data_IF_729853020378
#
_entry.id   IF_729853020378
#
_cell.length_a   1.000
_cell.length_b   1.000
_cell.length_c   1.000
_cell.angle_alpha   90.00
_cell.angle_beta   90.00
_cell.angle_gamma   90.00
#
_symmetry.space_group_name_H-M   'P 1'
#
loop_
_entity.id
_entity.type
_entity.pdbx_description
1 polymer ?
#
# COMPACT_ATOMS: atom_id res chain seq x y z
N UNK A 1 16.10 -6.57 5.39
CA UNK A 1 15.05 -6.50 6.16
C UNK A 1 13.94 -6.89 5.36
N UNK A 2 12.96 -7.33 5.30
CA UNK A 2 11.91 -8.26 4.72
C UNK A 2 10.80 -7.09 4.18
N UNK A 3 10.42 -6.49 3.36
CA UNK A 3 9.43 -5.50 2.93
C UNK A 3 8.19 -6.80 3.64
N UNK A 4 7.43 -6.03 4.12
CA UNK A 4 5.89 -6.93 4.70
C UNK A 4 4.98 -6.23 4.56
N UNK A 5 4.13 -6.36 3.26
CA UNK A 5 3.07 -5.74 2.84
C UNK A 5 1.88 -6.66 3.27
N UNK A 6 1.92 -7.44 3.99
CA UNK A 6 1.11 -8.26 4.88
C UNK A 6 1.92 -8.74 6.57
N UNK A 7 0.80 -7.80 7.16
CA UNK A 7 1.68 -8.40 8.72
C UNK A 7 -0.02 -8.92 9.24
N UNK A 8 0.58 -9.89 9.97
CA UNK A 8 -0.56 -10.41 10.76
C UNK A 8 -0.14 -10.85 12.78
N UNK A 9 -0.87 -10.08 12.85
CA UNK A 9 -0.57 -9.21 14.61
C UNK A 9 -2.41 -9.73 15.20
N UNK A 10 -1.67 -10.24 16.82
CA UNK A 10 -2.93 -10.14 17.72
C UNK A 10 -3.08 -9.48 18.57
N UNK A 11 -4.25 -8.70 18.61
CA UNK A 11 -4.52 -7.36 19.61
C UNK A 11 -5.40 -7.85 20.77
N UNK A 12 -5.38 -7.72 21.48
CA UNK A 12 -6.34 -8.07 22.87
C UNK A 12 -6.25 -6.27 23.65
N UNK A 13 -7.25 -6.31 23.64
CA UNK A 13 -8.13 -5.24 24.39
C UNK A 13 -8.34 -5.18 26.11
N UNK A 14 -8.18 -4.39 26.76
CA UNK A 14 -8.08 -4.28 28.32
C UNK A 14 -9.10 -5.12 28.85
N UNK A 15 -9.17 -5.78 30.32
CA UNK A 15 -10.17 -5.74 30.45
C UNK A 15 -10.87 -5.39 31.74
N UNK A 16 -11.98 -5.39 31.52
CA UNK A 16 -12.57 -4.30 32.44
C UNK A 16 -12.17 -4.95 34.07
N UNK A 17 -12.45 -3.64 35.01
CA UNK A 17 -11.88 -3.90 36.47
C UNK A 17 -13.10 -4.45 37.32
N UNK A 18 -13.15 -5.02 38.29
CA UNK A 18 -13.71 -5.81 39.33
C UNK A 18 -14.52 -4.89 39.83
N UNK A 19 -15.84 -5.35 40.26
CA UNK A 19 -16.33 -4.10 41.21
C UNK A 19 -16.19 -4.43 42.78
N UNK A 20 -16.00 -3.79 43.70
CA UNK A 20 -15.83 -4.33 44.75
C UNK A 20 -16.96 -4.32 45.90
N UNK A 21 -16.43 -5.71 46.76
CA UNK A 21 -17.57 -6.23 47.72
C UNK A 21 -16.60 -5.40 49.08
N UNK A 22 -17.27 -4.07 49.56
CA UNK A 22 -17.14 -2.75 50.85
C UNK A 22 -18.69 -3.00 51.40
N UNK A 23 -18.40 -2.86 53.14
CA UNK A 23 -18.91 -2.23 53.78
C UNK A 23 -18.56 -1.18 54.82
N UNK A 24 -18.93 -0.13 54.98
CA UNK A 24 -18.32 0.96 55.82
C UNK A 24 -18.28 -0.01 57.53
N UNK A 25 -17.12 0.34 57.53
CA UNK A 25 -16.65 0.29 59.52
C UNK A 25 -16.29 1.43 60.21
N UNK A 26 -17.26 1.63 60.78
CA UNK A 26 -16.84 3.19 61.96
C UNK A 26 -16.91 2.80 63.44
N UNK A 27 -15.79 3.31 63.81
CA UNK A 27 -16.04 2.75 65.25
C UNK A 27 -17.40 2.46 65.83
N UNK A 28 -18.11 3.75 66.14
CA UNK A 28 -19.51 3.57 66.93
C UNK A 28 -20.58 3.90 65.57
N UNK A 29 -20.39 2.81 64.67
CA UNK A 29 -21.74 2.54 63.72
C UNK A 29 -21.66 0.83 63.80
N UNK A 30 -22.16 0.15 64.32
CA UNK A 30 -22.83 -0.85 64.35
C UNK A 30 -22.73 -1.87 63.25
N UNK A 31 -23.70 -1.04 61.98
CA UNK A 31 -23.59 -2.16 60.48
C UNK A 31 -23.24 -0.89 59.87
N UNK A 32 -22.00 -0.35 59.12
CA UNK A 32 -22.54 0.71 58.22
C UNK A 32 -22.71 -0.35 56.60
N UNK A 33 -23.69 0.72 55.74
CA UNK A 33 -24.00 0.70 54.15
C UNK A 33 -22.93 -0.09 53.67
N UNK A 34 -23.24 -0.43 52.42
CA UNK A 34 -22.32 -0.84 51.03
C UNK A 34 -21.47 0.42 50.77
N UNK A 35 -20.03 0.05 50.71
CA UNK A 35 -19.19 0.64 49.92
C UNK A 35 -18.27 0.56 48.68
N UNK A 36 -18.51 -0.47 48.14
CA UNK A 36 -18.11 -1.13 46.97
C UNK A 36 -18.19 -0.05 46.19
N UNK A 37 -17.13 0.30 45.57
CA UNK A 37 -17.04 1.22 44.24
C UNK A 37 -17.04 0.47 42.80
N UNK A 38 -17.22 0.85 41.80
CA UNK A 38 -17.26 0.03 40.55
C UNK A 38 -16.06 -0.08 40.21
N UNK A 39 -15.80 -1.17 39.26
CA UNK A 39 -14.18 -1.04 38.24
C UNK A 39 -13.67 -0.07 37.35
N UNK A 40 -13.08 0.06 36.14
CA UNK A 40 -12.67 0.68 35.53
C UNK A 40 -13.05 0.34 34.30
N UNK A 41 -13.23 1.14 33.53
CA UNK A 41 -12.78 0.48 32.23
C UNK A 41 -11.99 -0.33 31.65
N UNK A 42 -11.75 -1.04 30.53
CA UNK A 42 -10.47 -1.89 29.91
C UNK A 42 -10.23 -0.93 28.83
N UNK A 43 -8.92 -0.37 28.26
CA UNK A 43 -8.61 0.14 27.36
C UNK A 43 -8.93 -0.68 26.12
N UNK A 44 -9.29 0.15 24.88
CA UNK A 44 -9.37 -0.43 23.55
C UNK A 44 -8.41 -0.43 22.74
N UNK A 45 -8.49 -0.85 21.67
CA UNK A 45 -7.05 -0.92 20.53
C UNK A 45 -7.72 -0.28 19.36
N UNK A 46 -6.83 0.62 19.00
CA UNK A 46 -7.11 1.21 17.80
C UNK A 46 -6.08 1.08 16.98
N UNK A 47 -6.72 1.49 15.43
CA UNK A 47 -5.29 1.81 14.30
C UNK A 47 -5.60 2.83 13.87
N UNK A 48 -4.17 3.76 13.61
CA UNK A 48 -4.09 4.92 13.39
C UNK A 48 -3.66 5.26 12.04
N UNK A 49 -3.79 5.65 10.82
CA UNK A 49 -3.53 5.90 9.32
C UNK A 49 -2.34 7.37 10.36
N UNK A 50 -0.63 7.05 9.72
CA UNK A 50 0.04 7.79 9.49
C UNK A 50 0.89 7.68 8.46
N UNK A 51 1.05 9.06 7.74
CA UNK A 51 1.64 9.06 6.36
C UNK A 51 2.82 9.47 6.36
N UNK A 52 3.74 9.39 7.63
CA UNK A 52 5.00 8.71 8.38
C UNK A 52 5.52 7.39 7.69
N UNK A 53 4.52 6.78 7.91
CA UNK A 53 4.62 5.21 8.05
C UNK A 53 4.54 4.62 6.40
N UNK A 54 5.70 3.90 6.01
CA UNK A 54 5.39 3.35 4.34
C UNK A 54 5.44 2.34 4.78
N UNK A 55 5.85 1.17 5.53
CA UNK A 55 5.33 -0.50 5.74
C UNK A 55 5.19 -0.59 6.90
N UNK A 56 4.99 -2.10 6.80
CA UNK A 56 4.42 -2.65 7.69
C UNK A 56 5.39 -3.69 8.56
N UNK A 57 6.38 -3.23 8.58
CA UNK A 57 7.55 -4.40 9.18
C UNK A 57 7.80 -4.22 10.74
N UNK A 58 7.67 -2.62 11.09
CA UNK A 58 7.39 -3.23 12.98
C UNK A 58 6.10 -4.51 13.22
N UNK A 59 4.93 -4.40 12.78
CA UNK A 59 4.21 -5.07 12.76
C UNK A 59 5.24 -6.98 13.52
N UNK A 60 5.51 -7.18 12.37
CA UNK A 60 6.54 -8.34 12.23
C UNK A 60 7.44 -9.15 13.25
N UNK A 61 8.01 -7.89 13.75
CA UNK A 61 8.80 -7.97 15.27
C UNK A 61 8.21 -7.42 16.22
N UNK A 62 7.20 -7.23 16.33
CA UNK A 62 6.02 -6.98 17.40
C UNK A 62 4.76 -7.41 17.24
N UNK A 63 4.52 -9.30 17.63
CA UNK A 63 2.95 -9.71 17.11
C UNK A 63 2.02 -9.58 17.54
N UNK A 64 2.25 -9.19 19.05
CA UNK A 64 1.19 -9.19 20.09
C UNK A 64 0.92 -7.86 20.59
N UNK A 65 -0.31 -6.87 20.44
CA UNK A 65 -0.50 -6.02 21.31
C UNK A 65 -1.37 -6.43 22.29
N UNK A 66 -1.54 -5.57 23.77
CA UNK A 66 -1.99 -5.82 24.65
C UNK A 66 -2.29 -4.21 25.35
N UNK A 67 -3.76 -3.65 25.15
CA UNK A 67 -4.25 -2.59 25.82
C UNK A 67 -4.49 -2.70 27.40
N UNK A 68 -4.61 -1.42 28.67
CA UNK A 68 -4.08 -1.41 29.37
C UNK A 68 -5.66 -2.41 30.52
N UNK A 69 -5.63 -3.03 31.18
CA UNK A 69 -6.60 -3.38 31.50
C UNK A 69 -7.14 -2.15 32.87
N UNK A 70 -8.95 -2.01 33.37
CA UNK A 70 -9.19 -1.03 33.78
C UNK A 70 -9.10 -1.44 35.40
N UNK A 71 -8.66 -1.29 36.58
CA UNK A 71 -8.54 -1.15 38.03
C UNK A 71 -9.80 -1.64 38.31
N UNK A 72 -9.63 -2.46 39.76
CA UNK A 72 -10.57 -2.91 40.24
C UNK A 72 -10.78 -1.90 41.31
N UNK A 73 -12.73 -1.44 41.35
CA UNK A 73 -13.16 -0.95 42.11
C UNK A 73 -12.35 -1.10 43.81
N UNK A 74 -12.56 -0.15 44.88
CA UNK A 74 -12.31 0.09 46.21
C UNK A 74 -13.20 0.02 47.05
N UNK A 75 -12.88 -0.02 48.72
CA UNK A 75 -14.06 0.55 49.92
C UNK A 75 -14.21 2.03 49.69
N UNK A 76 -14.58 2.62 50.66
CA UNK A 76 -15.25 3.87 50.64
C UNK A 76 -15.50 4.30 49.28
N UNK A 77 -16.68 3.53 48.56
CA UNK A 77 -17.25 3.95 46.90
C UNK A 77 -16.21 4.75 45.84
N UNK A 78 -14.45 3.91 46.09
CA UNK A 78 -13.48 4.69 45.46
C UNK A 78 -13.83 3.95 43.77
N UNK A 79 -14.11 4.49 43.03
CA UNK A 79 -14.31 3.42 41.40
C UNK A 79 -12.91 3.71 40.88
N UNK A 80 -12.53 2.25 40.22
CA UNK A 80 -11.57 1.99 39.66
C UNK A 80 -10.95 3.09 38.30
N UNK A 81 -9.66 3.58 38.33
CA UNK A 81 -9.28 3.91 36.69
C UNK A 81 -9.24 3.06 35.48
N UNK A 82 -9.85 3.29 34.63
CA UNK A 82 -10.26 3.17 33.44
C UNK A 82 -8.45 2.92 32.89
N UNK A 83 -8.34 1.65 31.88
CA UNK A 83 -7.25 1.57 31.08
C UNK A 83 -6.90 2.46 30.19
N UNK A 84 -5.54 3.07 30.39
CA UNK A 84 -5.44 3.66 28.83
C UNK A 84 -5.68 2.58 27.21
N UNK A 85 -5.73 3.61 25.92
CA UNK A 85 -6.14 3.13 24.89
C UNK A 85 -4.36 2.45 24.50
N UNK A 86 -4.78 1.58 23.39
CA UNK A 86 -3.51 1.62 22.15
C UNK A 86 -3.60 1.40 21.14
N UNK A 87 -2.87 3.06 20.71
CA UNK A 87 -3.14 3.23 19.55
C UNK A 87 -1.48 2.74 18.42
N UNK A 88 -2.16 1.97 17.55
CA UNK A 88 -1.33 1.34 16.52
C UNK A 88 -1.07 2.30 15.11
N UNK A 89 0.06 2.51 14.98
CA UNK A 89 0.30 3.68 13.59
C UNK A 89 0.61 2.26 12.30
N UNK A 90 -0.24 3.09 11.42
CA UNK A 90 -0.26 2.06 10.57
C UNK A 90 -0.02 2.52 8.92
N UNK A 91 0.82 2.11 7.68
CA UNK A 91 0.70 3.55 6.85
C UNK A 91 -0.75 3.58 6.00
N UNK A 92 -0.97 4.57 5.48
CA UNK A 92 -1.90 5.01 4.89
C UNK A 92 -2.40 3.94 3.77
N UNK A 93 -3.47 3.70 3.24
CA UNK A 93 -3.90 2.47 2.39
C UNK A 93 -3.81 1.30 3.13
N UNK A 94 -3.55 0.77 4.08
CA UNK A 94 -3.86 -0.29 4.94
C UNK A 94 -5.53 -0.93 5.02
N UNK A 95 -5.67 -2.17 4.35
CA UNK A 95 -6.82 -3.06 4.95
C UNK A 95 -6.55 -3.78 6.05
N UNK A 96 -7.53 -3.54 7.04
CA UNK A 96 -7.69 -4.35 8.08
C UNK A 96 -8.53 -5.75 7.99
N UNK A 97 -8.28 -6.54 8.09
CA UNK A 97 -8.63 -7.96 7.73
C UNK A 97 -8.90 -8.37 9.17
N UNK A 98 -9.93 -9.34 9.84
CA UNK A 98 -9.82 -9.96 10.66
C UNK A 98 -9.39 -11.68 10.36
N UNK A 99 -8.61 -12.07 10.54
CA UNK A 99 -8.04 -13.50 10.28
C UNK A 99 -8.40 -14.56 10.39
N UNK A 100 -9.64 -14.84 11.45
CA UNK A 100 -10.43 -15.82 11.81
C UNK A 100 -11.51 -15.76 10.94
N UNK A 101 -11.84 -14.70 10.57
CA UNK A 101 -13.70 -14.60 9.86
C UNK A 101 -13.42 -14.16 8.78
N UNK A 102 -12.54 -13.56 7.90
CA UNK A 102 -11.70 -13.22 7.24
C UNK A 102 -12.51 -11.85 6.67
N UNK A 103 -13.35 -11.15 7.58
CA UNK A 103 -14.36 -9.99 7.12
C UNK A 103 -12.85 -8.96 7.73
N UNK A 104 -13.26 -8.00 6.22
CA UNK A 104 -12.67 -6.72 5.97
C UNK A 104 -13.36 -5.66 7.43
N UNK A 105 -12.80 -5.36 8.17
CA UNK A 105 -13.10 -4.69 9.67
C UNK A 105 -13.22 -3.03 8.74
N UNK A 106 -11.86 -2.80 7.73
CA UNK A 106 -12.10 -1.36 7.43
C UNK A 106 -10.56 -1.23 6.93
N UNK A 107 -10.98 0.31 6.32
CA UNK A 107 -9.75 0.58 4.82
C UNK A 107 -9.51 1.83 5.78
N UNK A 108 -7.96 1.86 5.73
CA UNK A 108 -7.20 3.01 6.39
C UNK A 108 -6.90 3.84 5.08
N UNK A 109 -8.11 5.27 4.50
CA UNK A 109 -8.08 5.80 3.56
C UNK A 109 -7.54 7.36 3.62
N UNK A 110 -7.46 7.93 4.54
CA UNK A 110 -6.97 9.74 4.90
C UNK A 110 -5.68 9.46 6.62
N UNK A 111 -5.06 10.20 6.57
CA UNK A 111 -4.51 10.64 7.66
C UNK A 111 -4.98 10.51 8.79
N UNK A 112 -4.41 10.44 9.67
CA UNK A 112 -5.05 11.01 10.95
C UNK A 112 -6.45 9.62 11.31
N UNK A 113 -6.63 9.16 10.75
CA UNK A 113 -8.43 8.02 10.41
C UNK A 113 -7.66 6.94 11.57
N UNK A 114 -8.90 6.93 12.52
CA UNK A 114 -8.95 6.15 13.72
C UNK A 114 -10.07 4.79 13.38
N UNK A 115 -9.30 3.94 13.56
CA UNK A 115 -10.44 2.36 13.25
C UNK A 115 -10.38 1.97 14.35
N UNK A 116 -11.78 1.48 15.27
CA UNK A 116 -11.34 0.72 16.20
C UNK A 116 -11.54 -0.98 15.81
N UNK A 117 -10.18 -1.60 16.35
CA UNK A 117 -10.26 -3.03 16.41
C UNK A 117 -10.77 -4.02 17.21
N UNK A 118 -10.60 -3.52 18.72
CA UNK A 118 -10.27 -4.53 19.78
C UNK A 118 -11.47 -3.50 20.92
N UNK A 119 -12.35 -3.51 21.13
CA UNK A 119 -13.20 -3.15 22.22
C UNK A 119 -12.59 -3.36 23.61
N UNK A 120 -12.76 -2.48 24.56
CA UNK A 120 -12.60 -2.81 26.14
C UNK A 120 -13.13 -3.57 26.31
N UNK A 121 -13.28 -3.99 27.70
CA UNK A 121 -14.21 -5.13 28.56
C UNK A 121 -15.02 -4.11 28.93
N UNK A 122 -16.36 -4.18 29.46
CA UNK A 122 -16.80 -3.05 30.14
C UNK A 122 -16.58 -3.69 32.27
N UNK A 123 -16.43 -2.39 32.51
CA UNK A 123 -16.48 -2.50 34.19
C UNK A 123 -17.49 -3.48 34.85
N UNK A 124 -17.47 -3.73 35.89
CA UNK A 124 -17.39 -4.69 37.00
C UNK A 124 -18.24 -3.15 37.75
N UNK A 125 -19.81 -4.46 38.35
CA UNK A 125 -20.48 -3.31 39.43
C UNK A 125 -20.24 -3.63 40.92
N UNK A 126 -19.79 -2.57 41.81
CA UNK A 126 -19.57 -2.65 43.41
C UNK A 126 -20.87 -2.70 43.46
N UNK A 127 -20.73 -3.37 45.38
CA UNK A 127 -22.04 -3.69 45.89
C UNK A 127 -22.84 -2.69 46.03
N UNK A 128 -22.68 -1.63 46.10
CA UNK A 128 -23.41 -0.42 46.24
C UNK A 128 -24.82 -0.27 44.95
N UNK A 129 -24.17 -0.90 43.57
CA UNK A 129 -24.87 -0.52 42.89
C UNK A 129 -26.19 -1.56 42.86
N UNK A 130 -26.15 -2.52 43.85
CA UNK A 130 -27.26 -3.71 44.22
C UNK A 130 -27.91 -3.09 45.43
N UNK A 131 -27.88 -2.31 46.00
CA UNK A 131 -28.76 -1.70 47.04
C UNK A 131 -29.95 -1.27 46.15
N UNK A 132 -31.03 -1.59 47.16
CA UNK A 132 -32.54 -1.65 47.16
C UNK A 132 -33.06 -1.06 48.45
N UNK A 133 -34.51 -0.81 48.15
CA UNK A 133 -35.58 -0.58 49.39
C UNK A 133 -34.84 -2.19 50.23
N UNK A 134 -35.84 -3.15 49.99
CA UNK A 134 -35.78 -4.37 50.05
C UNK A 134 -34.28 -5.16 50.71
N UNK A 135 -32.97 -4.76 49.90
CA UNK A 135 -32.22 -5.21 49.88
C UNK A 135 -31.64 -4.17 50.18
N UNK A 136 -31.06 -3.82 51.84
CA UNK A 136 -30.09 -2.65 52.21
C UNK A 136 -28.69 -3.13 52.37
N UNK A 137 -28.23 -4.02 51.90
CA UNK A 137 -27.15 -4.89 52.57
C UNK A 137 -26.28 -6.06 51.34
N UNK A 138 -26.58 -5.71 49.86
CA UNK A 138 -26.05 -6.31 49.18
C UNK A 138 -24.63 -6.97 49.01
N UNK A 139 -24.66 -8.00 49.05
CA UNK A 139 -23.01 -9.10 48.91
C UNK A 139 -23.03 -9.44 47.76
N UNK A 140 -23.54 -8.76 46.36
CA UNK A 140 -23.62 -9.26 44.66
C UNK A 140 -22.82 -8.21 44.46
N UNK A 141 -21.88 -8.64 43.79
CA UNK A 141 -20.64 -7.62 43.01
C UNK A 141 -20.64 -8.02 41.43
N UNK A 142 -20.44 -7.96 40.26
CA UNK A 142 -20.10 -8.30 39.08
C UNK A 142 -18.59 -8.24 38.62
N UNK A 143 -18.07 -9.10 37.98
CA UNK A 143 -16.46 -8.99 37.36
C UNK A 143 -16.70 -8.22 35.91
N UNK A 144 -15.42 -7.39 35.96
CA UNK A 144 -15.47 -6.94 34.61
C UNK A 144 -15.61 -7.72 33.54
N UNK A 145 -15.92 -7.58 32.49
CA UNK A 145 -16.15 -8.21 31.26
C UNK A 145 -14.57 -8.74 30.78
N UNK A 146 -14.39 -9.21 30.06
CA UNK A 146 -12.93 -9.30 28.87
C UNK A 146 -13.70 -8.87 28.43
N UNK A 147 -12.36 -8.22 27.91
CA UNK A 147 -11.65 -7.17 25.90
C UNK A 147 -11.43 -8.15 25.34
N UNK A 148 -12.49 -7.81 23.73
CA UNK A 148 -12.51 -8.01 22.79
C UNK A 148 -10.63 -8.73 22.07
N UNK A 149 -10.61 -9.75 21.83
CA UNK A 149 -9.20 -10.52 21.73
C UNK A 149 -9.46 -10.55 19.69
N UNK A 150 -8.45 -10.08 18.73
CA UNK A 150 -8.99 -9.94 17.35
C UNK A 150 -7.72 -11.22 17.28
N UNK A 151 -7.45 -11.85 15.77
CA UNK A 151 -5.95 -11.46 15.07
C UNK A 151 -6.44 -11.12 13.90
N UNK A 152 -5.94 -10.18 13.86
CA UNK A 152 -5.74 -8.99 12.59
C UNK A 152 -4.91 -9.06 11.45
N UNK A 153 -5.20 -9.64 10.35
CA UNK A 153 -4.11 -9.48 9.16
C UNK A 153 -4.15 -7.80 8.63
N UNK A 154 -3.49 -7.41 8.61
CA UNK A 154 -2.77 -5.91 7.91
C UNK A 154 -2.42 -6.30 6.78
N UNK A 155 -3.08 -5.80 5.46
CA UNK A 155 -2.75 -5.71 3.99
C UNK A 155 -2.48 -4.42 3.24
N UNK A 156 -1.07 -3.93 3.52
CA UNK A 156 -0.89 -2.81 3.07
C UNK A 156 -1.32 -2.58 1.32
N UNK A 157 -2.32 -1.54 0.88
CA UNK A 157 -2.73 -1.49 -0.56
C UNK A 157 -1.88 -0.78 -1.53
N UNK A 158 -0.66 -0.50 -1.06
CA UNK A 158 0.16 0.75 -1.51
C UNK A 158 1.10 0.12 -2.42
N UNK A 159 0.70 0.88 -3.76
CA UNK A 159 1.75 0.84 -5.49
C UNK A 159 2.72 1.66 -4.46
N UNK A 160 4.03 1.31 -5.25
CA UNK A 160 5.63 2.32 -5.12
C UNK A 160 5.58 3.68 -5.46
N UNK A 161 6.35 3.96 -4.78
CA UNK A 161 6.55 5.94 -4.66
C UNK A 161 7.02 6.29 -5.86
N UNK A 162 7.88 5.19 -6.19
CA UNK A 162 8.74 5.51 -7.64
C UNK A 162 8.90 4.41 -8.81
N UNK A 163 8.34 5.16 -10.10
CA UNK A 163 8.23 4.08 -11.15
C UNK A 163 9.77 3.97 -11.83
N UNK A 164 9.88 3.05 -12.41
CA UNK A 164 11.02 2.74 -13.24
C UNK A 164 10.75 2.58 -14.98
N UNK A 165 10.97 3.37 -15.74
CA UNK A 165 10.99 3.66 -17.22
C UNK A 165 12.03 3.27 -18.03
N UNK A 166 12.27 2.50 -19.31
CA UNK A 166 13.29 2.63 -20.06
C UNK A 166 13.07 1.15 -20.13
N UNK A 167 13.58 0.83 -21.80
CA UNK A 167 14.00 -0.77 -22.67
C UNK A 167 13.99 -1.83 -21.63
N UNK A 168 13.71 -2.90 -22.05
CA UNK A 168 14.04 -4.00 -21.34
C UNK A 168 15.91 -4.04 -21.40
N UNK A 169 16.65 -4.28 -20.84
CA UNK A 169 18.10 -4.25 -20.24
C UNK A 169 18.85 -3.06 -20.32
N UNK A 170 17.88 -1.73 -19.89
CA UNK A 170 18.32 -0.55 -19.89
C UNK A 170 18.58 -0.44 -18.26
N UNK A 171 18.49 -1.56 -17.60
CA UNK A 171 19.62 -2.30 -15.70
C UNK A 171 18.29 -1.65 -15.02
N UNK A 172 17.23 -1.51 -15.53
CA UNK A 172 15.69 -1.70 -14.37
C UNK A 172 15.80 -2.09 -13.33
N UNK A 173 16.05 -3.48 -13.18
CA UNK A 173 16.10 -4.50 -12.14
C UNK A 173 17.31 -4.81 -11.73
N UNK A 174 18.13 -4.41 -12.28
CA UNK A 174 19.78 -3.96 -11.70
C UNK A 174 19.22 -3.39 -10.82
N UNK A 175 19.20 -2.07 -11.16
CA UNK A 175 19.11 -0.75 -10.04
C UNK A 175 18.16 -1.09 -8.91
N UNK A 176 16.93 -1.81 -9.11
CA UNK A 176 16.37 -1.80 -8.16
C UNK A 176 16.99 -2.95 -6.85
N UNK A 177 17.61 -4.24 -7.81
CA UNK A 177 18.86 -4.77 -6.77
C UNK A 177 20.01 -4.09 -5.95
N UNK A 178 20.51 -3.16 -6.65
CA UNK A 178 21.66 -2.24 -6.36
C UNK A 178 21.00 -1.69 -4.64
N UNK A 179 19.75 -0.76 -5.18
CA UNK A 179 19.69 0.14 -4.09
C UNK A 179 18.47 -0.59 -2.84
N UNK A 180 18.11 -1.65 -3.31
CA UNK A 180 16.92 -2.05 -2.37
C UNK A 180 17.79 -2.60 -0.95
N UNK A 181 17.04 -2.24 0.25
CA UNK A 181 17.57 -2.77 1.42
C UNK A 181 17.33 -4.17 1.86
N UNK A 182 16.32 -4.94 1.07
CA UNK A 182 15.44 -5.95 1.13
C UNK A 182 16.08 -7.08 -0.03
N UNK A 183 16.14 -7.92 -0.15
CA UNK A 183 15.70 -8.66 -1.55
C UNK A 183 14.55 -8.10 -2.18
N UNK A 184 14.78 -7.83 -3.44
CA UNK A 184 13.60 -7.78 -4.29
C UNK A 184 12.50 -8.96 -4.21
N UNK A 185 11.49 -8.81 -3.77
CA UNK A 185 10.37 -9.68 -3.58
C UNK A 185 9.40 -9.20 -5.28
N UNK A 186 9.40 -10.40 -6.15
CA UNK A 186 8.24 -10.85 -7.28
C UNK A 186 6.98 -10.57 -6.39
N UNK A 187 6.38 -9.50 -6.83
CA UNK A 187 4.68 -9.49 -5.58
C UNK A 187 3.62 -9.81 -6.41
N UNK A 188 2.99 -10.85 -6.43
CA UNK A 188 2.19 -11.64 -6.72
C UNK A 188 0.68 -10.97 -6.65
N UNK A 189 0.35 -9.93 -7.67
CA UNK A 189 -0.52 -8.73 -6.97
C UNK A 189 -2.15 -9.61 -7.66
N UNK A 190 -3.25 -9.49 -6.73
CA UNK A 190 -3.98 -10.99 -7.82
C UNK A 190 -4.78 -9.97 -9.02
N UNK A 191 -4.36 -8.99 -9.26
CA UNK A 191 -4.08 -7.93 -10.34
C UNK A 191 -3.43 -7.58 -11.24
N UNK A 192 -2.16 -8.32 -11.23
CA UNK A 192 -1.16 -8.25 -11.83
C UNK A 192 -0.84 -9.43 -12.52
N UNK A 193 -0.88 -9.55 -14.03
CA UNK A 193 -0.60 -10.79 -14.97
C UNK A 193 1.25 -11.01 -14.90
N UNK A 194 1.46 -9.82 -14.85
CA UNK A 194 3.18 -9.76 -14.98
C UNK A 194 3.62 -9.57 -13.42
N UNK A 195 4.18 -9.90 -12.85
CA UNK A 195 4.56 -9.58 -11.59
C UNK A 195 6.09 -8.60 -11.42
N UNK A 196 5.58 -6.93 -10.83
CA UNK A 196 6.27 -6.28 -11.32
C UNK A 196 7.45 -6.47 -10.07
N UNK A 197 8.79 -6.49 -10.07
CA UNK A 197 10.06 -6.62 -9.55
C UNK A 197 9.40 -4.99 -8.47
N UNK A 198 9.13 -5.44 -7.24
CA UNK A 198 9.69 -4.30 -6.07
C UNK A 198 10.82 -4.41 -5.45
N UNK A 199 11.28 -2.81 -4.94
CA UNK A 199 12.22 -2.54 -4.53
C UNK A 199 11.89 -1.90 -3.21
N UNK A 200 13.21 -1.78 -1.54
CA UNK A 200 12.28 -1.06 -0.46
C UNK A 200 13.61 -0.70 -0.53
N UNK A 201 13.67 0.85 -1.06
CA UNK A 201 15.16 1.73 -0.73
C UNK A 201 15.45 2.64 0.43
N UNK A 202 16.11 2.11 1.34
CA UNK A 202 16.51 2.40 2.83
C UNK A 202 17.22 4.31 2.76
N UNK A 203 16.89 5.16 2.99
CA UNK A 203 18.07 6.14 2.77
C UNK A 203 18.61 6.24 4.28
N UNK A 204 17.70 6.71 5.08
CA UNK A 204 18.36 6.57 6.73
C UNK A 204 17.29 5.88 7.84
N UNK A 205 17.17 6.27 9.03
CA UNK A 205 16.36 5.39 9.84
C UNK A 205 14.60 6.15 9.64
N UNK A 206 14.21 5.26 9.92
CA UNK A 206 12.70 5.38 9.33
C UNK A 206 12.04 6.72 8.20
N UNK A 207 12.83 6.97 7.27
CA UNK A 207 12.90 7.46 5.71
C UNK A 207 12.97 6.45 4.83
N UNK A 208 12.46 5.73 4.16
CA UNK A 208 12.53 4.72 3.18
C UNK A 208 11.41 4.95 2.09
N UNK A 209 11.34 4.57 1.03
CA UNK A 209 10.41 4.77 -0.23
C UNK A 209 10.12 3.03 -1.05
N UNK A 210 9.25 3.55 -2.04
CA UNK A 210 9.54 2.15 -2.91
C UNK A 210 9.22 2.00 -4.31
N UNK A 211 10.32 1.58 -4.39
CA UNK A 211 10.57 1.36 -6.12
C UNK A 211 10.15 0.43 -6.73
N UNK A 212 8.84 0.48 -8.04
CA UNK A 212 8.47 -0.52 -8.64
C UNK A 212 9.22 -0.40 -10.27
N UNK A 213 9.64 -1.36 -10.82
CA UNK A 213 9.57 -1.69 -12.40
C UNK A 213 8.36 -1.67 -12.80
N UNK A 214 8.43 -0.97 -14.11
CA UNK A 214 7.41 -0.87 -14.84
C UNK A 214 7.58 -2.20 -15.82
N UNK A 215 7.17 -2.93 -15.54
CA UNK A 215 7.41 -3.90 -16.85
C UNK A 215 6.06 -3.67 -17.73
N UNK A 216 6.55 -3.98 -18.97
CA UNK A 216 5.46 -4.05 -19.94
C UNK A 216 4.29 -2.98 -21.01
N UNK A 217 5.48 -1.56 -20.54
CA UNK A 217 5.09 -0.75 -21.56
C UNK A 217 5.72 -1.12 -22.95
N UNK A 218 6.57 -1.55 -23.24
CA UNK A 218 7.38 -1.83 -24.42
C UNK A 218 7.34 -3.34 -25.52
N UNK A 219 6.67 -4.01 -24.88
CA UNK A 219 6.46 -5.55 -25.87
C UNK A 219 4.68 -5.69 -25.52
N UNK A 220 3.93 -5.55 -26.56
CA UNK A 220 2.66 -5.58 -26.81
C UNK A 220 1.32 -4.66 -25.85
N UNK A 221 2.03 -3.77 -25.75
CA UNK A 221 0.74 -2.45 -25.38
C UNK A 221 -0.09 -1.91 -26.39
N UNK A 222 0.79 -1.99 -27.41
CA UNK A 222 -0.30 -1.80 -28.41
C UNK A 222 -0.82 -2.91 -29.31
N UNK A 223 -0.61 -4.16 -28.87
CA UNK A 223 -1.67 -5.37 -28.99
C UNK A 223 -2.53 -6.14 -28.26
N UNK A 224 -2.90 -5.22 -27.73
CA UNK A 224 -4.16 -5.51 -27.07
C UNK A 224 -4.26 -6.65 -26.30
N UNK A 225 -3.39 -6.67 -24.75
CA UNK A 225 -3.56 -7.24 -24.21
C UNK A 225 -4.01 -7.24 -22.85
N UNK A 226 -4.70 -6.11 -22.63
CA UNK A 226 -5.29 -5.82 -21.93
C UNK A 226 -4.84 -5.63 -20.58
N UNK A 227 -3.95 -6.20 -20.45
CA UNK A 227 -2.62 -6.25 -19.38
C UNK A 227 -2.15 -4.75 -18.70
N UNK A 228 -1.93 -3.68 -19.68
CA UNK A 228 -1.15 -2.32 -19.11
C UNK A 228 -2.13 -1.09 -18.51
N UNK A 229 -3.57 -1.57 -18.41
CA UNK A 229 -4.70 -0.38 -18.22
C UNK A 229 -4.51 -0.77 -16.48
N UNK A 230 -4.83 -1.53 -15.97
CA UNK A 230 -4.30 -2.20 -14.57
C UNK A 230 -3.02 -1.41 -14.12
N UNK A 231 -2.38 -1.30 -14.79
CA UNK A 231 -0.92 -1.35 -14.34
C UNK A 231 -0.79 0.45 -14.52
N UNK A 232 -1.55 0.81 -15.15
CA UNK A 232 -2.16 2.56 -14.75
C UNK A 232 -2.31 2.67 -14.08
N UNK A 233 -3.23 2.22 -13.31
CA UNK A 233 -3.95 2.70 -11.97
C UNK A 233 -3.41 2.80 -10.87
N UNK A 234 -1.71 1.75 -11.01
CA UNK A 234 -1.12 1.39 -9.95
C UNK A 234 -0.01 3.15 -10.31
N UNK A 235 0.44 2.50 -11.29
CA UNK A 235 1.52 3.82 -11.58
C UNK A 235 1.00 5.34 -11.78
N UNK A 236 0.05 5.29 -11.57
CA UNK A 236 -0.58 7.02 -11.45
C UNK A 236 -0.54 7.16 -9.74
N UNK A 237 -0.34 6.27 -8.61
CA UNK A 237 0.73 6.52 -7.62
C UNK A 237 1.41 6.81 -7.44
N UNK A 238 2.69 6.79 -8.70
CA UNK A 238 4.00 6.91 -8.63
C UNK A 238 4.45 8.10 -8.25
N UNK A 239 4.80 8.93 -7.13
CA UNK A 239 4.84 10.63 -6.90
C UNK A 239 5.98 10.95 -8.45
N UNK A 240 6.95 10.02 -8.66
CA UNK A 240 7.94 10.32 -9.69
C UNK A 240 8.33 9.42 -10.51
N UNK A 241 8.78 9.80 -12.08
CA UNK A 241 9.15 8.36 -12.83
C UNK A 241 10.55 8.61 -13.06
N UNK A 242 11.80 7.42 -12.61
CA UNK A 242 12.93 7.31 -13.37
C UNK A 242 12.86 7.06 -14.95
N UNK A 243 13.38 7.35 -15.85
CA UNK A 243 13.86 7.23 -17.22
C UNK A 243 14.98 7.06 -17.13
N UNK A 244 15.16 5.26 -17.21
CA UNK A 244 16.59 4.73 -17.28
C UNK A 244 16.93 4.57 -18.90
N UNK A 245 17.82 5.18 -18.98
CA UNK A 245 18.49 4.89 -20.77
C UNK A 245 20.12 4.33 -20.54
N UNK A 246 20.29 3.39 -21.03
CA UNK A 246 21.38 2.49 -21.40
C UNK A 246 22.41 3.25 -22.60
N UNK A 247 23.51 3.95 -21.96
CA UNK A 247 24.39 4.69 -22.56
C UNK A 247 24.88 3.98 -23.17
N UNK A 248 25.64 2.53 -23.20
CA UNK A 248 25.97 1.29 -23.70
C UNK A 248 25.85 0.11 -23.79
N UNK A 249 24.56 0.21 -24.91
CA UNK A 249 24.01 -1.16 -25.29
C UNK A 249 24.65 -1.91 -26.32
N UNK A 250 24.45 -3.07 -25.82
CA UNK A 250 25.84 -4.14 -26.23
C UNK A 250 24.93 -4.43 -27.93
N UNK A 251 23.91 -4.16 -28.31
CA UNK A 251 23.14 -4.31 -29.53
C UNK A 251 23.59 -3.10 -30.75
N UNK A 252 25.03 -1.83 -30.25
CA UNK A 252 24.43 -0.73 -30.93
C UNK A 252 23.82 0.39 -30.93
N UNK A 253 22.77 -0.15 -30.22
CA UNK A 253 21.49 1.17 -30.35
C UNK A 253 21.51 2.42 -30.29
N UNK A 254 20.47 3.47 -30.78
CA UNK A 254 20.86 4.74 -30.53
C UNK A 254 20.67 4.76 -29.30
N UNK A 255 20.97 5.46 -28.16
CA UNK A 255 20.08 6.05 -26.46
C UNK A 255 19.22 6.73 -26.99
N UNK A 256 19.70 7.78 -28.18
CA UNK A 256 18.60 8.67 -28.30
C UNK A 256 17.45 8.82 -28.84
N UNK A 257 17.03 6.99 -29.57
CA UNK A 257 16.29 6.36 -30.04
C UNK A 257 15.39 5.88 -28.96
N UNK A 258 16.01 4.96 -28.33
CA UNK A 258 15.53 4.62 -27.41
C UNK A 258 14.84 5.45 -26.20
N UNK A 259 15.52 6.65 -25.74
CA UNK A 259 14.67 7.33 -24.96
C UNK A 259 13.54 8.03 -25.34
N UNK A 260 13.86 9.01 -26.63
CA UNK A 260 12.28 9.03 -27.89
C UNK A 260 11.29 8.07 -27.95
N UNK A 261 12.03 6.76 -28.13
CA UNK A 261 10.62 5.91 -27.77
C UNK A 261 9.73 5.64 -26.88
N UNK A 262 10.58 5.58 -25.62
CA UNK A 262 9.82 5.50 -24.49
C UNK A 262 9.13 7.00 -24.33
N UNK A 263 9.43 8.13 -24.65
CA UNK A 263 8.59 9.52 -24.41
C UNK A 263 7.67 9.28 -25.24
N UNK A 264 7.54 8.64 -26.45
CA UNK A 264 6.36 9.31 -27.16
C UNK A 264 5.39 8.08 -27.04
N UNK A 265 6.27 6.91 -26.41
CA UNK A 265 4.81 5.55 -25.38
C UNK A 265 4.11 6.37 -24.43
N UNK A 266 5.19 6.78 -23.72
CA UNK A 266 4.24 7.41 -22.68
C UNK A 266 2.99 8.23 -22.72
N UNK A 267 3.73 9.47 -24.00
CA UNK A 267 2.61 10.15 -24.38
C UNK A 267 1.33 9.34 -24.91
N UNK A 268 1.65 8.18 -25.78
CA UNK A 268 0.34 7.80 -26.26
C UNK A 268 -0.55 7.14 -25.61
N UNK A 269 0.22 6.83 -24.82
CA UNK A 269 -0.73 5.68 -23.35
C UNK A 269 -1.36 6.78 -22.28
N UNK A 270 -0.94 7.81 -21.79
CA UNK A 270 -1.37 8.63 -21.03
C UNK A 270 -0.42 9.98 -21.48
N UNK A 271 -1.34 11.25 -21.78
CA UNK A 271 -1.07 12.24 -21.52
C UNK A 271 -0.56 13.25 -20.55
N UNK A 272 -1.38 12.67 -19.32
CA UNK A 272 -1.62 13.20 -17.93
C UNK A 272 -0.27 12.30 -17.34
N UNK A 273 0.12 10.83 -17.25
CA UNK A 273 1.01 10.37 -16.55
C UNK A 273 3.09 10.96 -17.69
N UNK A 274 2.65 11.66 -18.82
CA UNK A 274 3.79 12.02 -19.32
C UNK A 274 3.83 13.01 -18.82
N UNK A 275 3.30 13.98 -18.08
CA UNK A 275 2.62 15.23 -17.59
C UNK A 275 3.49 15.32 -15.83
N UNK A 276 3.66 14.17 -15.65
CA UNK A 276 4.41 13.41 -14.39
C UNK A 276 5.84 13.95 -14.01
N UNK A 277 6.08 14.50 -13.11
CA UNK A 277 7.85 14.56 -12.73
C UNK A 277 8.79 13.45 -12.76
N UNK A 278 9.61 13.49 -13.98
CA UNK A 278 10.57 12.55 -14.48
C UNK A 278 11.99 13.22 -14.41
N UNK A 279 12.64 11.97 -14.24
CA UNK A 279 14.37 12.27 -14.08
C UNK A 279 14.84 11.61 -15.00
N UNK A 280 15.50 11.79 -15.60
CA UNK A 280 16.98 11.38 -16.44
C UNK A 280 17.72 10.64 -15.73
N UNK A 281 18.27 9.37 -15.92
CA UNK A 281 19.10 8.89 -15.11
C UNK A 281 19.30 7.57 -15.92
N UNK A 282 21.19 8.06 -16.71
CA UNK A 282 21.75 7.66 -17.71
C UNK A 282 22.61 6.40 -16.97
N UNK A 283 22.37 4.93 -17.15
CA UNK A 283 22.93 3.79 -16.87
C UNK A 283 24.23 3.14 -17.86
N UNK A 284 25.16 2.25 -16.60
CA UNK A 284 26.14 1.70 -17.62
C UNK A 284 27.29 2.79 -17.98
N UNK A 285 27.26 4.06 -17.11
CA UNK A 285 28.59 4.99 -17.93
C UNK A 285 29.87 4.11 -17.44
N UNK A 286 30.18 3.39 -16.58
CA UNK A 286 31.53 2.66 -16.34
C UNK A 286 31.93 1.82 -17.21
N UNK A 287 31.08 1.51 -18.76
CA UNK A 287 31.50 1.09 -19.65
C UNK A 287 32.06 1.73 -20.77
N UNK A 288 32.02 2.95 -20.63
CA UNK A 288 32.78 4.17 -21.46
C UNK A 288 33.64 4.66 -20.93
N UNK A 289 34.82 5.48 -21.43
CA UNK A 289 35.97 6.63 -21.24
C UNK A 289 34.68 7.75 -20.51
N UNK A 290 34.98 8.81 -19.11
CA UNK A 290 34.18 9.60 -19.14
C UNK A 290 33.96 10.66 -20.30
N UNK A 291 34.90 10.63 -21.22
CA UNK A 291 34.63 11.90 -22.30
C UNK A 291 33.38 11.32 -23.26
N UNK A 292 33.55 9.64 -23.30
CA UNK A 292 32.49 9.58 -24.77
C UNK A 292 31.43 9.86 -24.02
N UNK A 293 31.45 9.15 -22.57
CA UNK A 293 30.00 8.99 -21.82
C UNK A 293 29.59 10.51 -21.41
N UNK A 294 30.12 11.23 -21.58
CA UNK A 294 29.67 13.00 -21.51
C UNK A 294 28.94 13.24 -22.83
N UNK A 295 29.58 13.02 -23.71
CA UNK A 295 29.07 13.48 -25.49
C UNK A 295 28.19 12.39 -25.45
N UNK A 296 27.79 11.57 -25.07
CA UNK A 296 26.70 10.54 -25.15
C UNK A 296 25.15 10.97 -24.54
N UNK A 297 25.80 11.06 -23.16
CA UNK A 297 24.56 12.51 -21.89
C UNK A 297 23.82 13.33 -22.84
N UNK A 298 25.19 14.07 -23.33
CA UNK A 298 24.87 15.52 -23.73
C UNK A 298 23.78 15.27 -25.18
N UNK A 299 24.24 14.81 -26.13
CA UNK A 299 23.47 14.15 -27.39
C UNK A 299 21.99 13.76 -27.00
N UNK A 300 21.53 13.06 -26.08
CA UNK A 300 20.69 12.55 -25.11
C UNK A 300 19.79 13.45 -25.23
N UNK A 301 20.34 14.50 -23.65
CA UNK A 301 19.84 15.35 -23.27
C UNK A 301 19.61 16.91 -24.13
N UNK A 302 19.79 16.93 -25.07
CA UNK A 302 20.00 17.96 -26.37
C UNK A 302 18.82 17.40 -27.07
N UNK A 303 18.60 16.31 -27.46
CA UNK A 303 18.04 16.10 -28.50
C UNK A 303 16.58 15.65 -27.74
N UNK A 304 16.28 15.33 -26.25
CA UNK A 304 14.87 14.99 -25.97
C UNK A 304 14.72 16.89 -25.11
N UNK A 305 15.42 17.68 -25.48
CA UNK A 305 15.26 18.96 -24.85
C UNK A 305 14.90 18.90 -23.32
N UNK A 306 15.99 18.33 -22.23
CA UNK A 306 15.74 17.68 -20.97
C UNK A 306 15.46 19.01 -20.48
N UNK A 307 14.59 19.20 -19.75
CA UNK A 307 15.06 20.77 -19.06
C UNK A 307 14.86 20.32 -16.68
N UNK A 308 14.49 18.72 -16.80
CA UNK A 308 15.01 18.38 -15.41
C UNK A 308 16.15 18.14 -15.08
N UNK A 309 16.26 17.34 -14.21
CA UNK A 309 17.46 16.48 -13.03
C UNK A 309 17.98 15.30 -13.91
N UNK A 310 19.36 15.61 -14.17
CA UNK A 310 19.70 14.41 -14.91
C UNK A 310 20.98 13.65 -14.20
N UNK A 311 20.36 12.37 -13.50
CA UNK A 311 21.77 11.26 -13.00
C UNK A 311 22.45 10.74 -14.00
N UNK A 312 23.86 10.22 -12.99
CA UNK A 312 24.41 8.95 -14.10
C UNK A 312 25.01 7.96 -13.20
N UNK A 313 25.01 7.06 -12.82
CA UNK A 313 24.72 6.22 -12.39
C UNK A 313 25.65 4.53 -12.96
N UNK A 314 26.07 4.18 -12.42
CA UNK A 314 26.64 2.38 -12.64
C UNK A 314 25.98 1.70 -11.71
N UNK A 315 24.29 0.96 -12.19
CA UNK A 315 23.90 0.02 -11.03
C UNK A 315 24.97 -1.30 -10.51
N UNK A 316 25.31 -1.78 -11.31
CA UNK A 316 26.21 -3.11 -10.75
C UNK A 316 27.70 -2.22 -10.20
N UNK A 317 28.02 -1.33 -10.40
CA UNK A 317 28.73 -0.74 -9.74
C UNK A 317 28.28 -0.16 -8.12
N UNK A 318 27.49 0.46 -8.07
CA UNK A 318 26.71 0.84 -7.09
C UNK A 318 27.20 2.81 -7.30
N UNK A 319 27.65 2.96 -7.77
CA UNK A 319 28.36 4.49 -8.26
C UNK A 319 26.97 5.37 -8.44
N UNK A 320 27.18 6.40 -8.14
CA UNK A 320 25.84 7.84 -8.25
C UNK A 320 24.59 6.93 -8.02
N UNK A 321 24.22 5.85 -7.04
CA UNK A 321 22.88 5.31 -6.90
C UNK A 321 22.32 5.89 -5.67
N UNK A 322 23.29 5.88 -4.96
CA UNK A 322 23.25 6.47 -3.30
C UNK A 322 22.78 7.64 -3.17
N UNK A 323 23.22 8.92 -4.33
CA UNK A 323 23.08 10.52 -4.10
C UNK A 323 21.93 10.09 -4.94
N UNK A 324 21.61 9.51 -5.94
CA UNK A 324 20.20 9.46 -6.62
C UNK A 324 19.21 9.33 -5.68
N UNK A 325 19.50 8.33 -4.45
CA UNK A 325 17.88 7.91 -3.45
C UNK A 325 18.04 8.47 -2.84
N UNK A 326 19.30 9.50 -2.08
CA UNK A 326 18.72 10.95 -1.14
C UNK A 326 18.21 12.07 -1.81
N UNK A 327 18.57 12.43 -2.77
CA UNK A 327 17.70 13.67 -3.65
C UNK A 327 16.23 13.06 -4.27
N UNK A 328 16.17 11.95 -4.08
CA UNK A 328 14.51 11.11 -4.62
C UNK A 328 13.66 11.07 -3.56
N UNK A 329 14.51 10.66 -2.41
CA UNK A 329 13.73 10.81 -0.68
C UNK A 329 13.36 12.42 -0.33
N UNK A 330 14.49 13.02 -0.69
CA UNK A 330 14.13 14.66 -0.61
C UNK A 330 12.94 15.15 -1.57
N UNK A 331 12.72 14.81 -2.71
CA UNK A 331 11.76 15.21 -3.56
C UNK A 331 10.69 14.46 -2.77
N UNK A 332 10.35 13.33 -2.88
CA UNK A 332 9.08 12.94 -2.10
C UNK A 332 8.93 13.94 -1.00
N UNK A 333 9.69 14.12 -0.04
CA UNK A 333 9.12 14.64 1.17
C UNK A 333 9.15 15.80 1.03
N UNK A 334 9.57 16.50 0.47
CA UNK A 334 9.13 18.30 -0.22
C UNK A 334 7.82 18.14 -0.74
N UNK A 335 7.87 16.93 -1.96
CA UNK A 335 6.18 17.39 -2.47
C UNK A 335 5.45 17.26 -1.14
N UNK A 336 5.45 16.36 -0.65
CA UNK A 336 4.49 15.88 0.63
C UNK A 336 4.41 16.95 1.37
N UNK A 337 5.11 17.68 2.01
CA UNK A 337 5.13 18.79 2.78
C UNK A 337 4.40 20.04 1.98
N UNK A 338 4.48 20.28 0.82
CA UNK A 338 3.68 21.12 -0.04
C UNK A 338 2.06 20.52 -0.44
N UNK A 339 2.11 19.43 -0.85
CA UNK A 339 0.96 19.31 -0.54
C UNK A 339 -0.06 19.34 0.54
N UNK A 340 0.70 19.37 2.02
CA UNK A 340 -0.19 18.97 3.19
C UNK A 340 -0.46 20.62 3.97
N UNK A 341 0.56 21.79 3.29
CA UNK A 341 0.63 22.90 3.59
C UNK A 341 -0.24 24.02 2.19
N UNK A 342 -0.70 23.36 1.05
CA UNK A 342 -0.89 24.02 -0.01
C UNK A 342 -1.92 23.32 -0.50
N UNK A 343 -3.80 23.99 0.40
CA UNK A 343 -4.77 22.72 -0.31
C UNK A 343 -4.93 23.01 -1.79
N UNK A 344 -4.68 23.88 -2.37
CA UNK A 344 -4.75 24.21 -3.63
C UNK A 344 -4.19 23.20 -4.70
N UNK A 345 -2.76 23.23 -3.78
CA UNK A 345 -1.85 22.05 -4.84
C UNK A 345 -2.44 20.56 -4.40
N UNK A 346 -3.12 20.43 -3.11
CA UNK A 346 -3.95 18.88 -2.99
C UNK A 346 -5.11 18.63 -3.87
N UNK A 347 -5.78 19.90 -3.49
CA UNK A 347 -6.83 19.59 -5.00
C UNK A 347 -6.21 19.40 -6.26
N UNK A 348 -5.31 19.72 -6.85
CA UNK A 348 -4.71 19.58 -8.01
C UNK A 348 -4.34 18.02 -8.34
N UNK A 349 -3.52 17.94 -7.12
CA UNK A 349 -2.83 16.50 -7.37
C UNK A 349 -4.69 15.23 -6.98
N UNK A 350 -5.35 15.69 -5.96
CA UNK A 350 -6.19 15.03 -6.54
C UNK A 350 -6.99 15.08 -7.48
N UNK A 351 -7.29 16.04 -8.09
CA UNK A 351 -7.72 16.78 -9.47
C UNK A 351 -7.01 15.31 -11.06
N UNK A 352 -5.71 15.87 -10.59
CA UNK A 352 -4.89 15.03 -11.80
C UNK A 352 -4.95 13.72 -11.52
N UNK A 353 -5.09 13.02 -10.19
CA UNK A 353 -5.22 11.97 -9.61
C UNK A 353 -6.48 10.71 -10.43
N UNK A 354 -7.55 12.02 -9.78
CA UNK A 354 -8.54 11.02 -10.92
C UNK A 354 -9.15 11.49 -12.29
N UNK A 355 -8.21 12.44 -12.55
CA UNK A 355 -8.23 12.76 -14.12
C UNK A 355 -7.61 11.15 -15.10
N UNK A 356 -6.24 11.27 -14.08
CA UNK A 356 -5.61 9.80 -14.39
C UNK A 356 -6.65 8.96 -14.55
N UNK A 357 -7.16 8.75 -13.23
CA UNK A 357 -8.07 7.38 -13.04
C UNK A 357 -9.42 7.17 -14.09
N UNK A 358 -10.20 8.92 -14.44
CA UNK A 358 -11.00 8.67 -15.64
C UNK A 358 -10.43 8.42 -17.19
N UNK A 359 -9.61 8.71 -17.22
CA UNK A 359 -8.30 7.91 -18.61
C UNK A 359 -7.90 6.87 -18.62
N UNK A 360 -7.78 6.45 -17.54
CA UNK A 360 -7.59 4.98 -17.20
C UNK A 360 -8.79 3.97 -17.23
N UNK A 361 -10.31 4.63 -17.03
CA UNK A 361 -11.58 4.03 -16.85
C UNK A 361 -11.52 4.12 -18.39
N UNK A 362 -12.30 5.37 -18.95
CA UNK A 362 -11.79 5.39 -20.65
C UNK A 362 -11.39 4.41 -21.46
N UNK A 363 -10.29 4.53 -21.37
CA UNK A 363 -8.71 3.04 -22.04
C UNK A 363 -9.53 1.98 -21.89
N UNK A 364 -9.82 1.41 -20.53
CA UNK A 364 -10.48 0.38 -20.19
C UNK A 364 -11.68 0.24 -21.37
N UNK A 365 -12.87 0.97 -20.73
CA UNK A 365 -13.84 0.59 -21.79
C UNK A 365 -13.88 0.52 -23.53
N UNK A 366 -12.92 1.23 -23.84
CA UNK A 366 -12.68 1.47 -25.58
C UNK A 366 -12.02 0.32 -26.15
N UNK A 367 -10.84 -0.44 -25.26
CA UNK A 367 -10.17 -1.76 -25.40
C UNK A 367 -11.29 -3.17 -25.02
N UNK A 368 -12.69 -2.47 -24.13
CA UNK A 368 -13.06 -3.73 -24.06
C UNK A 368 -14.48 -3.82 -25.27
N UNK A 369 -14.39 -2.59 -25.57
CA UNK A 369 -15.73 -2.55 -26.68
C UNK A 369 -14.78 -3.12 -28.12
N UNK A 370 -13.88 -2.92 -28.56
CA UNK A 370 -12.99 -3.23 -29.31
C UNK A 370 -12.35 -4.94 -29.23
N UNK A 371 -12.65 -4.98 -28.09
CA UNK A 371 -12.72 -6.95 -28.08
C UNK A 371 -13.96 -7.70 -28.12
N UNK A 372 -14.94 -6.56 -27.81
CA UNK A 372 -15.72 -7.54 -28.11
C UNK A 372 -16.22 -7.41 -29.29
N UNK A 373 -16.12 -6.08 -30.38
CA UNK A 373 -16.09 -6.05 -31.57
C UNK A 373 -15.15 -6.85 -32.05
N UNK A 374 -14.29 -7.57 -31.67
CA UNK A 374 -13.30 -8.36 -32.30
C UNK A 374 -13.69 -9.98 -32.18
N UNK A 375 -14.45 -10.01 -31.11
CA UNK A 375 -14.78 -11.64 -30.75
C UNK A 375 -16.27 -11.75 -31.46
N UNK A 376 -16.94 -10.47 -31.74
CA UNK A 376 -18.28 -10.69 -32.35
C UNK A 376 -17.55 -10.53 -34.28
N UNK A 377 -17.04 -10.03 -34.62
CA UNK A 377 -15.95 -10.59 -36.01
C UNK A 377 -15.64 -11.57 -36.36
N UNK A 378 -14.65 -12.28 -35.11
CA UNK A 378 -14.57 -13.36 -35.22
C UNK A 378 -15.80 -14.64 -35.09
N UNK A 379 -17.02 -14.50 -34.24
CA UNK A 379 -17.67 -15.14 -34.67
C UNK A 379 -18.22 -15.26 -35.83
N UNK A 380 -18.76 -14.49 -36.51
CA UNK A 380 -19.40 -13.86 -37.62
C UNK A 380 -18.21 -14.89 -38.93
N UNK A 381 -17.49 -14.57 -38.42
CA UNK A 381 -16.15 -15.30 -40.02
C UNK A 381 -16.53 -17.24 -39.39
N UNK A 382 -16.33 -17.50 -38.31
CA UNK A 382 -16.52 -18.64 -37.61
C UNK A 382 -17.88 -19.47 -37.96
N UNK A 383 -19.12 -18.58 -38.05
CA UNK A 383 -20.28 -18.97 -39.11
C UNK A 383 -20.80 -18.88 -39.64
N UNK A 384 -19.93 -18.05 -40.99
CA UNK A 384 -19.65 -18.51 -42.31
C UNK A 384 -18.94 -19.11 -43.28
N UNK A 385 -18.28 -20.11 -42.31
CA UNK A 385 -17.44 -21.63 -43.10
C UNK A 385 -18.12 -22.66 -42.87
N UNK A 386 -19.60 -22.98 -42.39
CA UNK A 386 -19.86 -23.88 -42.23
C UNK A 386 -21.10 -24.33 -42.89
N UNK A 387 -21.31 -23.54 -44.17
CA UNK A 387 -22.49 -23.98 -44.87
C UNK A 387 -21.80 -24.10 -46.58
N UNK A 388 -20.82 -25.40 -46.77
CA UNK A 388 -20.79 -25.99 -48.09
C UNK A 388 -20.41 -27.17 -47.99
N UNK A 389 -21.25 -28.10 -47.86
CA UNK A 389 -21.47 -29.44 -49.47
C UNK A 389 -21.56 -30.77 -48.27
N UNK A 390 -23.51 -30.39 -48.39
CA UNK A 390 -23.81 -31.65 -48.05
C UNK A 390 -24.43 -31.92 -49.97
N UNK A 391 -23.75 -32.86 -50.40
CA UNK A 391 -23.86 -33.45 -51.52
C UNK A 391 -23.90 -34.90 -51.99
N UNK A 392 -24.77 -35.73 -51.95
CA UNK A 392 -24.83 -37.38 -52.04
C UNK A 392 -23.87 -37.76 -52.82
N UNK A 393 -23.45 -39.02 -52.20
CA UNK A 393 -22.76 -40.24 -52.16
C UNK A 393 -23.58 -41.55 -52.60
N UNK A 394 -24.04 -42.02 -53.96
CA UNK A 394 -24.63 -43.10 -53.83
C UNK A 394 -24.44 -44.54 -53.56
N UNK A 395 -23.89 -45.29 -53.01
CA UNK A 395 -23.29 -46.62 -52.53
C UNK A 395 -23.88 -47.57 -53.74
N UNK A 396 -23.25 -47.99 -54.53
CA UNK A 396 -23.08 -48.80 -55.26
C UNK A 396 -22.70 -49.95 -54.97
N UNK A 397 -23.20 -51.29 -54.60
CA UNK A 397 -22.58 -52.87 -54.17
C UNK A 397 -22.39 -53.53 -55.75
N UNK A 398 -21.25 -54.03 -56.09
CA UNK A 398 -20.91 -54.81 -56.73
C UNK A 398 -20.60 -56.40 -56.21
N UNK A 399 -21.19 -57.48 -56.46
CA UNK A 399 -21.28 -58.74 -56.42
C UNK A 399 -20.17 -59.63 -57.04
#
# INVERSE_FOLDING_TARGET
MKFVDEALISVEAGNGGHGCLSFRREKFIAKGGPDGGDGGDGGSVYLEADNDLNTLVDFRYQPKYRAQRGESGQGSNCTGKSGEDLILKVPVGTTVIDDETLEVIGDMTAVGQRLLVAKGGFHGLGNTRFKSSTNRAPRKTTNGKEGEKRSLRLELKVIADVGLLGLPNAGKSTFIRAVSAAKPKVADYPFTTLVPNLGVVKVQNHRSFVVADIPGLIEGAAEGAGLGIRFLKHLARCRILLHLVDIAPLDESDPVEAAKSIVNELEQFSPALANRDRWLVFNKTDLLPADEADKRCQQVVDALQWQGPVYRIAAIAKQGTEQLCQDIMRFIEAKAEQEAENVELAEQEVEFRSRMEAEAREQMQQLRESRQAARQAAKVQDDDDDDLDDSDTEVFYVQ
#
